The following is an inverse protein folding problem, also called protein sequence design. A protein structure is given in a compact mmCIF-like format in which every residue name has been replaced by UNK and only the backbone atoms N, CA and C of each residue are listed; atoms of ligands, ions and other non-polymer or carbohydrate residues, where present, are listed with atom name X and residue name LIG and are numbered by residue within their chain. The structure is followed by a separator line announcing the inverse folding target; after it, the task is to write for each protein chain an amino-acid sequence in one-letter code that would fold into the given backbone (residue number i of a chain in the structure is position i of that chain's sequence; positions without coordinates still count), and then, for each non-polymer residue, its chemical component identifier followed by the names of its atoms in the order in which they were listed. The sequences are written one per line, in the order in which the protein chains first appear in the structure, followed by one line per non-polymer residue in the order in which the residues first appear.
data_IF_469657156355
#
_entry.id   IF_469657156355
#
_cell.length_a   1.000
_cell.length_b   1.000
_cell.length_c   1.000
_cell.angle_alpha   90.00
_cell.angle_beta   90.00
_cell.angle_gamma   90.00
#
_symmetry.space_group_name_H-M   'P 1'
#
loop_
_entity.id
_entity.type
_entity.pdbx_description
1 polymer ?
#
# COMPACT_ATOMS: atom_id res chain seq x y z
N UNK A 1 -12.56 8.43 3.81
CA UNK A 1 -11.68 8.33 2.06
C UNK A 1 -12.78 6.64 1.96
N UNK A 2 -12.89 6.61 0.53
CA UNK A 2 -13.18 5.28 0.39
C UNK A 2 -11.98 4.35 -0.17
N UNK A 3 -11.76 3.28 0.29
CA UNK A 3 -11.07 1.78 -0.15
C UNK A 3 -10.50 2.15 -1.77
N UNK A 4 -11.27 2.31 -2.57
CA UNK A 4 -10.96 2.51 -3.87
C UNK A 4 -10.17 3.51 -4.13
N UNK A 5 -10.53 4.93 -3.45
CA UNK A 5 -9.68 6.03 -4.13
C UNK A 5 -8.26 5.70 -3.07
N UNK A 6 -7.91 5.21 -2.10
CA UNK A 6 -6.97 5.15 -1.85
C UNK A 6 -6.14 4.11 -2.21
N UNK A 7 -6.45 2.95 -2.90
CA UNK A 7 -6.13 2.01 -4.17
C UNK A 7 -5.93 2.69 -5.21
N UNK A 8 -6.24 3.77 -5.99
CA UNK A 8 -5.97 4.55 -7.39
C UNK A 8 -4.72 4.94 -6.51
N UNK A 9 -4.91 5.77 -5.71
CA UNK A 9 -3.68 6.28 -5.09
C UNK A 9 -2.26 5.78 -5.41
N UNK A 10 -2.23 4.59 -4.58
CA UNK A 10 -1.38 3.87 -4.58
C UNK A 10 -1.28 2.86 -5.82
N UNK A 11 -2.05 2.77 -6.58
CA UNK A 11 -1.55 2.23 -8.13
C UNK A 11 -0.77 3.29 -8.85
N UNK A 12 -1.37 4.88 -8.95
CA UNK A 12 -0.39 5.55 -9.30
C UNK A 12 0.85 5.59 -8.73
N UNK A 13 1.16 5.82 -7.71
CA UNK A 13 2.90 5.65 -7.28
C UNK A 13 3.66 4.45 -7.35
N UNK A 14 2.90 3.11 -7.81
CA UNK A 14 3.05 1.83 -8.41
C UNK A 14 3.56 1.70 -9.72
N UNK A 15 2.71 2.54 -10.33
CA UNK A 15 3.09 2.56 -11.73
C UNK A 15 4.66 2.82 -12.62
N UNK A 16 5.20 3.30 -11.40
CA UNK A 16 6.61 3.86 -12.25
C UNK A 16 7.76 3.16 -10.87
N UNK A 17 7.19 2.06 -10.35
CA UNK A 17 8.01 1.26 -9.15
C UNK A 17 8.02 -0.11 -9.35
N UNK A 18 7.06 -0.63 -9.66
CA UNK A 18 6.34 -1.78 -9.83
C UNK A 18 5.09 -2.08 -11.23
N UNK A 19 5.68 -2.27 -12.32
CA UNK A 19 4.29 -2.61 -13.36
C UNK A 19 3.91 -3.79 -12.74
N UNK A 20 4.09 -4.94 -11.69
CA UNK A 20 3.22 -6.34 -11.66
C UNK A 20 2.67 -5.53 -10.65
N UNK A 21 2.76 -4.79 -9.19
CA UNK A 21 1.95 -4.43 -8.20
C UNK A 21 0.96 -3.75 -8.65
N UNK A 22 1.31 -2.24 -9.78
CA UNK A 22 0.36 -1.53 -10.68
C UNK A 22 -0.81 -2.69 -11.08
N UNK A 23 -0.34 -3.21 -11.52
CA UNK A 23 -1.26 -4.63 -12.72
C UNK A 23 -2.21 -5.43 -11.33
N UNK A 24 -1.40 -5.29 -10.38
CA UNK A 24 -2.26 -5.96 -9.30
C UNK A 24 -3.53 -5.61 -8.49
N UNK A 25 -2.69 -3.94 -8.32
CA UNK A 25 -3.79 -2.81 -7.38
C UNK A 25 -4.98 -2.90 -8.84
N UNK A 26 -4.85 -2.57 -10.07
CA UNK A 26 -6.05 -2.47 -10.74
C UNK A 26 -6.89 -3.82 -11.30
N UNK A 27 -6.30 -4.83 -11.20
CA UNK A 27 -7.27 -6.47 -10.64
C UNK A 27 -7.87 -6.26 -9.18
N UNK A 28 -7.48 -5.59 -8.06
CA UNK A 28 -8.29 -5.15 -7.29
C UNK A 28 -8.95 -3.94 -6.60
N UNK A 29 -8.99 -3.15 -7.43
CA UNK A 29 -9.76 -2.34 -7.92
C UNK A 29 -10.93 -2.53 -8.25
N UNK A 30 -10.67 -3.27 -9.40
CA UNK A 30 -12.30 -4.40 -10.18
C UNK A 30 -12.72 -5.17 -9.18
N UNK A 31 -12.08 -5.65 -8.55
CA UNK A 31 -13.02 -6.69 -7.36
C UNK A 31 -14.19 -5.96 -6.08
N UNK A 32 -13.43 -4.65 -5.79
CA UNK A 32 -13.87 -3.92 -4.80
C UNK A 32 -15.22 -3.36 -5.35
N UNK A 33 -15.00 -3.21 -6.94
CA UNK A 33 -16.72 -2.66 -7.79
C UNK A 33 -17.84 -3.83 -7.43
N UNK A 34 -16.97 -4.82 -7.77
CA UNK A 34 -18.27 -6.09 -7.72
C UNK A 34 -18.62 -7.60 -7.11
N UNK A 35 -17.68 -7.55 -5.78
CA UNK A 35 -17.26 -8.33 -5.20
C UNK A 35 -16.64 -7.83 -3.96
N UNK A 36 -17.10 -7.17 -2.66
CA UNK A 36 -16.31 -6.72 -1.34
C UNK A 36 -15.70 -7.70 -0.65
N UNK A 37 -16.44 -8.88 -0.28
CA UNK A 37 -16.03 -10.02 0.08
C UNK A 37 -14.47 -10.28 -0.28
N UNK A 38 -14.49 -10.59 -1.85
CA UNK A 38 -13.07 -10.91 -2.49
C UNK A 38 -12.54 -9.65 -2.63
N UNK A 39 -12.74 -8.61 -2.98
CA UNK A 39 -11.96 -7.55 -2.68
C UNK A 39 -10.70 -7.23 -1.20
N UNK A 40 -11.94 -7.60 -0.04
CA UNK A 40 -11.34 -7.78 1.31
C UNK A 40 -10.58 -8.46 1.66
N UNK A 41 -10.46 -9.76 1.30
CA UNK A 41 -9.61 -11.02 0.81
C UNK A 41 -8.35 -10.81 0.46
N UNK A 42 -8.18 -10.36 -0.72
CA UNK A 42 -7.20 -9.76 -1.42
C UNK A 42 -6.52 -8.64 -0.55
N UNK A 43 -6.71 -7.58 -0.35
CA UNK A 43 -6.57 -6.60 0.85
C UNK A 43 -5.94 -6.99 1.87
N UNK A 44 -6.13 -7.97 2.56
CA UNK A 44 -5.77 -8.74 3.74
C UNK A 44 -4.72 -10.14 3.47
N UNK A 45 -4.21 -9.79 2.15
CA UNK A 45 -3.34 -11.10 1.91
C UNK A 45 -2.03 -11.20 1.98
N UNK A 46 -1.35 -11.42 1.92
CA UNK A 46 -0.23 -11.69 1.65
C UNK A 46 0.97 -11.05 0.40
N UNK A 47 0.32 -11.00 -0.17
CA UNK A 47 0.55 -10.47 -1.76
C UNK A 47 0.62 -8.57 -1.28
N UNK A 48 -0.82 -8.48 -0.64
CA UNK A 48 -0.41 -7.03 0.07
C UNK A 48 0.43 -6.22 1.01
N UNK A 49 1.03 -7.12 2.37
CA UNK A 49 1.62 -7.37 3.17
C UNK A 49 2.40 -7.99 3.96
N UNK A 50 2.76 -9.34 3.02
CA UNK A 50 3.80 -10.02 3.68
C UNK A 50 4.93 -10.62 2.76
N UNK A 51 6.17 -10.25 3.40
CA UNK A 51 7.84 -10.55 3.11
C UNK A 51 8.21 -9.30 2.02
N UNK A 52 9.49 -9.49 1.45
CA UNK A 52 9.92 -9.37 0.04
C UNK A 52 8.90 -9.44 -1.08
N UNK A 53 8.63 -8.50 -1.51
CA UNK A 53 7.81 -8.54 -3.19
C UNK A 53 6.23 -8.32 -2.47
N UNK A 54 6.27 -8.46 -1.31
CA UNK A 54 4.78 -7.71 -0.84
C UNK A 54 4.81 -5.97 -1.68
N UNK A 55 3.49 -5.63 -1.73
CA UNK A 55 2.85 -4.69 -2.38
C UNK A 55 3.73 -3.51 -1.10
N UNK A 56 3.62 -3.52 0.03
CA UNK A 56 4.12 -2.80 1.51
C UNK A 56 5.62 -2.31 0.66
N UNK A 57 6.22 -3.49 0.59
CA UNK A 57 7.88 -3.35 0.35
C UNK A 57 8.20 -3.06 -1.04
N UNK A 58 7.54 -3.71 -2.06
CA UNK A 58 7.97 -3.14 -3.55
C UNK A 58 8.06 -1.46 -4.04
N UNK A 59 7.10 -0.83 -3.09
CA UNK A 59 7.10 0.52 -3.02
C UNK A 59 8.31 1.06 -2.18
N UNK A 60 8.81 0.52 -1.88
CA UNK A 60 9.96 0.84 -1.08
C UNK A 60 11.53 0.98 -1.71
N UNK A 61 11.50 -0.22 -2.64
CA UNK A 61 12.59 -0.21 -3.58
C UNK A 61 13.41 0.93 -4.40
N UNK A 62 14.13 1.04 -4.44
CA UNK A 62 15.14 2.14 -4.89
C UNK A 62 14.62 2.26 -6.17
N UNK A 63 14.63 3.89 -6.69
CA UNK A 63 14.09 3.90 -8.23
C UNK A 63 15.16 5.16 -8.79
N UNK A 64 16.20 4.64 -9.59
CA UNK A 64 17.30 5.04 -10.17
C UNK A 64 16.65 6.16 -10.99
N UNK A 65 17.29 7.75 -11.06
CA UNK A 65 16.95 8.54 -12.10
C UNK A 65 15.79 9.08 -12.00
N UNK A 66 15.16 9.03 -10.71
CA UNK A 66 14.08 9.72 -10.04
C UNK A 66 14.61 11.50 -9.40
N UNK A 67 13.83 12.25 -9.52
CA UNK A 67 13.91 13.32 -8.49
C UNK A 67 14.31 13.06 -6.98
N UNK A 68 14.84 13.30 -5.97
CA UNK A 68 15.08 12.89 -5.01
C UNK A 68 13.85 13.19 -3.75
N UNK A 69 13.06 15.12 -3.63
CA UNK A 69 12.57 15.75 -3.20
C UNK A 69 11.07 15.05 -3.91
N UNK A 70 10.68 14.24 -4.94
CA UNK A 70 9.81 13.59 -5.43
C UNK A 70 9.64 12.21 -4.41
N UNK A 71 10.44 11.37 -4.86
CA UNK A 71 10.57 10.13 -4.14
C UNK A 71 10.70 10.28 -2.72
N UNK A 72 11.04 11.36 -2.04
CA UNK A 72 10.43 11.09 -0.69
C UNK A 72 9.02 11.27 -0.47
N UNK A 73 8.52 12.58 -0.99
CA UNK A 73 7.32 12.91 -1.21
C UNK A 73 6.52 11.81 -1.63
N UNK A 74 6.68 11.65 -2.44
CA UNK A 74 5.68 9.89 -2.66
C UNK A 74 5.91 8.82 -2.17
N UNK A 75 6.85 8.39 -1.19
CA UNK A 75 7.35 7.47 -0.42
C UNK A 75 6.50 7.49 0.95
N UNK A 76 6.66 8.75 1.34
CA UNK A 76 5.73 9.26 2.26
C UNK A 76 4.33 9.13 1.99
N UNK A 77 3.93 9.69 1.04
CA UNK A 77 2.51 9.43 0.72
C UNK A 77 1.75 8.30 0.51
N UNK A 78 2.62 6.72 0.10
CA UNK A 78 2.68 5.77 0.09
C UNK A 78 2.45 5.02 1.38
N UNK A 79 3.19 5.74 2.14
CA UNK A 79 3.30 4.86 3.81
C UNK A 79 1.98 5.68 4.41
N UNK A 80 1.30 6.70 4.14
CA UNK A 80 0.27 7.82 4.65
C UNK A 80 -0.58 6.48 4.28
N UNK A 81 -1.01 6.23 2.67
CA UNK A 81 -2.27 5.88 2.11
C UNK A 81 -1.94 3.74 2.94
N UNK A 82 -1.11 3.47 2.65
CA UNK A 82 -0.91 1.81 3.61
C UNK A 82 -1.62 2.49 4.70
N UNK A 83 -0.89 3.05 5.45
CA UNK A 83 -1.73 2.93 6.88
C UNK A 83 -2.71 3.09 6.99
N UNK A 84 -3.83 4.24 6.09
CA UNK A 84 -5.22 4.14 6.19
C UNK A 84 -6.40 3.06 5.64
N UNK A 85 -5.19 2.40 4.72
CA UNK A 85 -6.30 0.97 3.87
C UNK A 85 -5.66 -0.06 5.20
N UNK A 86 -4.53 -0.02 5.98
CA UNK A 86 -4.41 -1.35 7.19
C UNK A 86 -5.08 -1.02 8.43
N UNK A 87 -5.58 0.37 8.32
CA UNK A 87 -6.54 0.95 9.53
C UNK A 87 -7.96 0.05 9.14
N UNK A 88 -8.13 0.54 7.92
CA UNK A 88 -9.24 0.15 7.33
C UNK A 88 -10.21 -1.49 7.62
N UNK A 89 -8.80 -2.50 7.41
CA UNK A 89 -8.98 -3.47 6.78
C UNK A 89 -9.25 -4.04 8.39
N UNK A 90 -8.11 -3.43 9.50
CA UNK A 90 -8.18 -3.92 11.48
C UNK A 90 -9.69 -3.37 11.84
N UNK A 91 -10.49 -2.47 11.56
CA UNK A 91 -11.53 -2.22 11.72
C UNK A 91 -12.80 -3.27 11.30
N UNK A 92 -12.49 -3.90 10.38
CA UNK A 92 -13.37 -4.69 9.73
C UNK A 92 -13.05 -6.56 10.52
N UNK A 93 -11.99 -6.42 11.62
CA UNK A 93 -11.74 -7.94 12.10
C UNK A 93 -11.28 -8.88 10.98
N UNK A 94 -10.39 -9.84 11.55
CA UNK A 94 -9.48 -11.31 11.01
C UNK A 94 -8.32 -10.20 10.64
N UNK A 95 -7.75 -9.25 10.26
CA UNK A 95 -6.35 -8.41 10.01
C UNK A 95 -5.21 -9.57 9.78
N UNK A 96 -4.73 -9.52 8.67
CA UNK A 96 -3.58 -10.62 8.95
C UNK A 96 -2.59 -9.96 9.37
N UNK A 97 -1.74 -11.08 10.55
CA UNK A 97 -0.58 -10.21 11.42
C UNK A 97 0.24 -9.37 10.98
N UNK A 98 0.54 -9.42 10.04
CA UNK A 98 1.42 -8.49 9.16
C UNK A 98 1.48 -7.39 9.00
N UNK A 99 0.02 -6.87 9.02
CA UNK A 99 -0.57 -5.70 8.97
C UNK A 99 -0.01 -4.95 9.97
N UNK A 100 -0.09 -4.97 11.35
CA UNK A 100 0.17 -4.53 12.31
C UNK A 100 1.58 -3.90 12.66
N UNK A 101 2.53 -4.85 11.96
CA UNK A 101 3.87 -5.14 11.78
C UNK A 101 4.08 -3.68 10.61
N UNK A 102 3.42 -3.56 9.58
CA UNK A 102 3.97 -2.78 8.42
C UNK A 102 3.46 -1.48 9.14
N UNK A 103 2.19 -1.42 9.39
CA UNK A 103 1.48 -0.07 10.06
C UNK A 103 2.38 0.70 11.18
N UNK A 104 3.37 -0.02 11.98
CA UNK A 104 4.07 0.82 13.47
C UNK A 104 5.33 0.93 12.25
N UNK A 105 5.86 0.06 11.53
CA UNK A 105 6.94 0.48 10.88
C UNK A 105 6.76 1.86 9.88
N UNK A 106 5.34 1.82 9.16
CA UNK A 106 5.71 2.91 8.19
C UNK A 106 5.08 4.41 9.14
N UNK A 107 4.01 4.12 10.46
CA UNK A 107 4.00 5.34 11.78
C UNK A 107 5.39 5.92 11.67
N UNK A 108 6.52 4.45 12.37
CA UNK A 108 7.74 5.14 13.14
C UNK A 108 8.86 5.89 11.53
N UNK A 109 8.77 5.35 10.43
CA UNK A 109 9.27 5.81 9.58
C UNK A 109 8.78 7.11 9.11
N UNK A 110 7.03 7.43 8.84
CA UNK A 110 7.22 9.00 8.82
C UNK A 110 6.88 9.78 9.94
N UNK A 111 7.21 9.71 11.25
CA UNK A 111 7.41 10.54 12.60
C UNK A 111 9.28 10.71 12.39
N UNK A 112 10.23 9.66 11.56
CA UNK A 112 11.21 9.93 11.66
C UNK A 112 11.70 10.69 10.46
N UNK A 113 10.80 11.01 9.59
CA UNK A 113 11.31 11.92 8.27
C UNK A 113 10.95 13.42 8.20
N UNK A 114 10.65 13.86 9.47
CA UNK A 114 10.39 14.73 10.54
C UNK A 114 11.68 15.81 10.05
N UNK A 115 12.44 15.86 9.14
CA UNK A 115 13.56 16.92 9.30
C UNK A 115 13.70 17.74 8.02
#
# INVERSE_FOLDING_TARGET
MTPRNTLQRLHNILQNRSVEGAQWLERVMALCDQDEPACHRELNSKRMWGGAGSIANEALADNPGREAWLWQAETREFRELMIELGEYIKARGNASPDISSWLLAFSNWNQSDVY
#
